data_IF_725796965713
#
_entry.id   IF_725796965713
#
_cell.length_a   1.000
_cell.length_b   1.000
_cell.length_c   1.000
_cell.angle_alpha   90.00
_cell.angle_beta   90.00
_cell.angle_gamma   90.00
#
_symmetry.space_group_name_H-M   'P 1'
#
loop_
_entity.id
_entity.type
_entity.pdbx_description
1 polymer ?
#
# COMPACT_ATOMS: atom_id res chain seq x y z
N UNK A 1 4.88 -0.08 8.80
CA UNK A 1 6.51 0.66 8.53
C UNK A 1 6.98 -0.18 6.84
N UNK A 2 6.85 -1.16 6.59
CA UNK A 2 6.75 -1.80 5.04
C UNK A 2 6.28 -1.34 4.57
N UNK A 3 4.97 -0.53 4.47
CA UNK A 3 3.80 -0.05 3.73
C UNK A 3 4.83 1.15 3.28
N UNK A 4 4.80 2.07 4.30
CA UNK A 4 5.58 3.24 4.19
C UNK A 4 6.37 3.19 2.96
N UNK A 5 7.44 2.28 3.29
CA UNK A 5 8.38 1.85 1.91
C UNK A 5 8.08 1.35 0.71
N UNK A 6 7.03 0.53 0.72
CA UNK A 6 6.23 0.04 -0.39
C UNK A 6 5.91 1.73 -1.39
N UNK A 7 4.81 2.40 -0.71
CA UNK A 7 4.75 3.55 -0.91
C UNK A 7 5.25 4.31 -1.55
N UNK A 8 5.98 4.75 -0.53
CA UNK A 8 7.62 5.36 -1.41
C UNK A 8 8.05 5.01 -2.93
N UNK A 9 8.06 3.33 -3.14
CA UNK A 9 8.85 2.69 -4.16
C UNK A 9 8.18 3.27 -5.20
N UNK A 10 6.63 2.90 -4.70
CA UNK A 10 5.41 2.95 -6.00
C UNK A 10 5.52 4.45 -6.54
N UNK A 11 5.63 5.41 -5.31
CA UNK A 11 5.88 7.02 -6.22
C UNK A 11 7.00 7.04 -6.95
N UNK A 12 8.18 6.46 -6.43
CA UNK A 12 9.25 7.16 -7.33
C UNK A 12 9.04 5.76 -8.30
N UNK A 13 8.86 4.90 -8.81
CA UNK A 13 8.37 4.03 -10.12
C UNK A 13 7.13 5.04 -10.83
N UNK A 14 7.27 6.05 -10.21
CA UNK A 14 5.75 6.57 -11.23
C UNK A 14 4.46 6.12 -11.48
N UNK A 15 3.71 5.08 -10.47
CA UNK A 15 2.80 4.64 -10.51
C UNK A 15 1.29 5.81 -10.51
N UNK A 16 0.76 5.88 -11.12
CA UNK A 16 -0.65 6.47 -11.45
C UNK A 16 -0.54 8.29 -10.96
N UNK A 17 0.74 8.42 -11.35
CA UNK A 17 1.24 10.10 -10.80
C UNK A 17 1.16 10.36 -9.28
N UNK A 18 1.34 9.27 -8.46
CA UNK A 18 0.58 9.19 -6.59
C UNK A 18 1.93 10.43 -6.38
N UNK A 19 1.27 11.18 -5.32
CA UNK A 19 2.33 11.96 -4.57
C UNK A 19 2.18 11.46 -3.09
N UNK A 20 2.87 11.56 -2.03
CA UNK A 20 2.80 11.18 -1.02
C UNK A 20 2.19 12.29 -0.31
N UNK A 21 0.92 12.34 0.88
CA UNK A 21 0.59 13.32 1.25
C UNK A 21 -0.69 14.30 0.27
N UNK A 22 -0.43 14.19 -0.48
CA UNK A 22 -1.52 14.46 -2.08
C UNK A 22 -2.48 14.24 -1.97
N UNK A 23 -2.53 12.98 -3.20
CA UNK A 23 -3.58 11.70 -3.64
C UNK A 23 -2.84 10.25 -3.05
N UNK A 24 -1.85 10.19 -1.99
CA UNK A 24 -1.23 8.85 -1.41
C UNK A 24 -1.08 9.28 -0.04
N UNK A 25 -1.43 8.09 0.36
CA UNK A 25 -1.77 8.30 1.95
C UNK A 25 -0.76 6.75 2.88
N UNK A 26 -0.16 7.22 3.57
CA UNK A 26 -0.16 5.85 4.85
C UNK A 26 -0.66 5.63 5.49
N UNK A 27 -1.58 4.61 5.59
CA UNK A 27 -2.31 3.90 6.66
C UNK A 27 -3.87 4.79 7.06
N UNK A 28 -3.62 5.81 6.65
CA UNK A 28 -5.21 6.26 6.41
C UNK A 28 -5.30 7.42 5.62
N UNK A 29 -6.35 7.54 4.99
CA UNK A 29 -6.69 8.68 4.19
C UNK A 29 -7.16 9.71 5.01
N UNK A 30 -6.63 11.31 5.14
CA UNK A 30 -6.92 12.42 6.16
C UNK A 30 -8.47 12.56 5.81
N UNK A 31 -8.99 13.32 7.01
CA UNK A 31 -10.64 13.08 6.92
C UNK A 31 -10.98 14.55 6.51
N UNK A 32 -11.79 14.91 5.84
CA UNK A 32 -12.51 15.80 5.42
C UNK A 32 -13.67 16.69 6.75
N UNK A 33 -13.88 17.49 6.43
CA UNK A 33 -15.08 18.42 7.50
C UNK A 33 -16.10 17.90 7.73
N UNK A 34 -16.52 16.76 6.79
CA UNK A 34 -17.79 16.05 6.84
C UNK A 34 -17.70 15.24 6.97
N UNK A 35 -16.19 14.30 7.97
CA UNK A 35 -15.95 13.44 8.25
C UNK A 35 -15.66 11.84 7.60
N UNK A 36 -15.21 12.71 5.94
CA UNK A 36 -15.37 11.06 5.03
C UNK A 36 -14.13 11.52 4.81
N UNK A 37 -13.28 10.44 4.49
CA UNK A 37 -11.87 10.22 3.87
C UNK A 37 -11.86 11.17 2.50
N UNK A 38 -10.50 11.42 2.36
CA UNK A 38 -10.24 12.45 1.45
C UNK A 38 -10.08 11.42 0.29
N UNK A 39 -10.04 12.09 -1.28
CA UNK A 39 -9.85 11.17 -2.20
C UNK A 39 -7.82 11.14 -2.68
N UNK A 40 -7.88 9.55 -2.76
CA UNK A 40 -6.87 9.13 -3.48
C UNK A 40 -6.43 7.32 -3.21
N UNK A 41 -5.47 7.28 -2.60
CA UNK A 41 -4.83 6.20 -2.55
C UNK A 41 -4.27 5.88 -1.12
N UNK A 42 -4.65 5.25 -0.77
CA UNK A 42 -4.27 4.72 0.93
C UNK A 42 -3.79 3.08 0.93
N UNK A 43 -2.52 2.85 2.02
CA UNK A 43 -2.56 1.87 1.76
C UNK A 43 -2.21 1.28 3.61
N UNK A 44 -2.95 0.19 3.83
CA UNK A 44 -3.19 -0.43 4.53
C UNK A 44 -2.85 -1.27 5.73
N UNK A 45 -2.57 -1.91 6.49
CA UNK A 45 -2.11 -3.23 7.10
C UNK A 45 -3.27 -3.89 7.90
N UNK A 46 -3.65 -4.90 7.04
CA UNK A 46 -4.58 -5.25 7.50
C UNK A 46 -4.73 -6.29 8.95
N UNK A 47 -3.26 -7.12 9.01
CA UNK A 47 -2.78 -8.32 9.73
C UNK A 47 -1.61 -8.64 9.01
N UNK A 48 -0.94 -9.40 10.21
CA UNK A 48 0.21 -9.97 9.74
C UNK A 48 0.73 -11.00 10.91
N UNK A 49 1.95 -11.46 10.61
CA UNK A 49 2.77 -12.28 11.72
C UNK A 49 4.55 -12.28 11.71
N UNK A 50 4.88 -12.42 12.50
CA UNK A 50 6.43 -12.32 12.94
C UNK A 50 6.91 -13.32 13.16
N UNK A 51 8.15 -14.31 12.77
CA UNK A 51 9.06 -15.21 13.22
C UNK A 51 10.14 -14.56 13.60
N UNK A 52 11.12 -14.93 14.67
CA UNK A 52 12.56 -15.14 14.76
C UNK A 52 13.14 -15.97 14.06
N UNK A 53 14.60 -14.97 13.13
CA UNK A 53 15.14 -15.89 12.35
C UNK A 53 16.94 -15.21 13.12
N UNK A 54 17.56 -16.11 12.70
CA UNK A 54 19.30 -15.99 13.45
C UNK A 54 19.32 -14.57 12.80
N UNK A 55 18.92 -14.12 12.04
CA UNK A 55 19.18 -13.02 10.96
C UNK A 55 18.22 -11.59 11.49
N UNK A 56 17.66 -11.92 12.27
CA UNK A 56 16.36 -10.83 12.36
C UNK A 56 14.89 -11.23 12.68
N UNK A 57 13.96 -10.63 12.18
CA UNK A 57 12.61 -11.09 11.50
C UNK A 57 12.17 -10.78 10.45
N UNK A 58 11.33 -12.28 10.96
CA UNK A 58 10.70 -12.90 9.15
C UNK A 58 9.22 -12.27 9.56
N UNK A 59 8.58 -11.87 8.52
CA UNK A 59 7.39 -10.83 8.44
C UNK A 59 6.78 -11.14 7.54
N UNK A 60 5.42 -10.93 7.87
CA UNK A 60 4.09 -11.95 7.16
C UNK A 60 3.00 -10.12 7.10
N UNK A 61 3.07 -9.75 6.16
CA UNK A 61 1.92 -8.68 6.62
C UNK A 61 0.84 -8.85 5.07
N UNK A 62 0.00 -8.93 5.64
CA UNK A 62 -1.39 -8.46 5.00
C UNK A 62 -1.62 -6.99 4.28
N UNK A 63 -1.87 -6.58 3.26
CA UNK A 63 -2.29 -5.25 3.43
C UNK A 63 -3.34 -4.80 1.83
N UNK A 64 -3.85 -3.65 2.57
CA UNK A 64 -5.04 -3.71 1.37
C UNK A 64 -5.04 -1.97 1.14
N UNK A 65 -4.75 -1.94 -0.70
CA UNK A 65 -4.89 -0.57 -1.47
C UNK A 65 -5.91 -0.15 -1.66
N UNK A 66 -6.50 1.14 -0.85
CA UNK A 66 -7.68 1.74 -1.26
C UNK A 66 -7.31 2.80 -2.25
N UNK A 67 -8.25 2.03 -3.43
CA UNK A 67 -8.23 3.32 -4.75
C UNK A 67 -9.54 4.16 -4.54
N UNK A 68 -9.81 5.22 -4.24
CA UNK A 68 -10.74 6.25 -3.82
C UNK A 68 -10.59 7.60 -5.02
N UNK A 69 -11.55 7.61 -5.58
CA UNK A 69 -11.55 8.75 -6.48
C UNK A 69 -12.89 8.89 -6.93
N UNK A 70 -12.99 10.18 -7.88
CA UNK A 70 -14.67 10.48 -8.11
C UNK A 70 -15.21 9.76 -9.13
N UNK A 71 -14.78 8.96 -10.11
CA UNK A 71 -15.32 8.22 -11.09
C UNK A 71 -14.57 6.84 -11.27
N UNK A 72 -15.46 6.08 -11.34
CA UNK A 72 -15.35 4.89 -12.01
C UNK A 72 -14.14 4.33 -12.51
N UNK A 73 -13.99 4.89 -13.85
CA UNK A 73 -13.11 4.44 -15.03
C UNK A 73 -11.60 5.23 -14.26
N UNK A 74 -11.66 6.54 -13.53
CA UNK A 74 -10.16 6.22 -13.18
C UNK A 74 -9.89 5.83 -12.07
N UNK A 75 -10.45 5.40 -11.19
CA UNK A 75 -10.61 3.87 -9.67
C UNK A 75 -9.96 2.91 -10.59
N UNK A 76 -11.20 2.40 -11.72
CA UNK A 76 -10.49 1.28 -12.05
C UNK A 76 -9.08 1.75 -12.88
N UNK A 77 -8.73 2.76 -13.95
CA UNK A 77 -7.35 3.18 -14.22
C UNK A 77 -5.92 2.60 -12.80
N UNK A 78 -6.55 3.18 -12.06
CA UNK A 78 -5.47 3.57 -10.61
C UNK A 78 -5.23 1.76 -10.05
N UNK A 79 -6.42 1.46 -9.93
CA UNK A 79 -6.43 0.14 -9.39
C UNK A 79 -5.53 -0.49 -10.28
N UNK A 80 -5.72 -0.88 -11.56
CA UNK A 80 -5.35 -2.05 -12.30
C UNK A 80 -3.69 -1.23 -12.79
N UNK A 81 -3.13 0.21 -12.26
CA UNK A 81 -1.96 0.40 -12.56
C UNK A 81 -1.20 0.16 -11.45
N UNK A 82 -1.75 0.21 -10.47
CA UNK A 82 -1.03 -0.94 -8.85
C UNK A 82 -1.20 -2.45 -9.47
N UNK A 83 -2.11 -3.05 -9.38
CA UNK A 83 -1.30 -4.52 -9.58
C UNK A 83 -0.68 -4.78 -10.64
N UNK A 84 -0.27 -4.35 -11.76
CA UNK A 84 0.51 -3.85 -12.92
C UNK A 84 1.80 -3.98 -12.19
N UNK A 85 2.11 -2.99 -11.06
CA UNK A 85 3.27 -2.31 -10.47
C UNK A 85 3.89 -3.82 -9.58
N UNK A 86 2.09 -4.31 -8.86
CA UNK A 86 2.89 -5.46 -7.78
C UNK A 86 2.97 -6.68 -8.45
N UNK A 87 2.58 -7.06 -9.66
CA UNK A 87 2.93 -8.38 -10.46
C UNK A 87 4.51 -8.31 -11.05
N UNK A 88 4.46 -7.05 -11.49
CA UNK A 88 5.98 -6.31 -11.96
C UNK A 88 7.07 -6.11 -10.61
N UNK A 89 6.85 -6.15 -9.74
CA UNK A 89 8.00 -6.39 -8.48
C UNK A 89 7.26 -8.05 -7.32
N UNK A 90 7.95 -8.69 -8.15
CA UNK A 90 7.26 -10.17 -6.84
C UNK A 90 8.43 -9.99 -5.78
N UNK A 91 9.63 -9.71 -6.26
CA UNK A 91 10.69 -9.48 -5.60
C UNK A 91 11.18 -7.84 -5.44
N UNK A 92 11.72 -7.62 -4.12
CA UNK A 92 12.41 -6.05 -4.27
C UNK A 92 13.95 -6.68 -3.34
N UNK A 93 14.88 -6.29 -3.74
CA UNK A 93 16.02 -6.91 -2.62
C UNK A 93 16.30 -6.30 -1.19
N UNK A 94 15.84 -4.79 -1.42
CA UNK A 94 16.19 -4.33 0.18
C UNK A 94 15.19 -2.87 -0.19
N UNK A 95 14.53 -2.07 0.43
CA UNK A 95 14.17 -1.13 0.99
C UNK A 95 14.64 -0.22 2.50
N UNK A 96 14.12 0.83 2.52
CA UNK A 96 14.80 1.71 3.58
C UNK A 96 13.37 2.25 4.34
N UNK A 97 13.26 2.39 5.42
CA UNK A 97 12.16 3.52 5.60
C UNK A 97 12.68 4.16 7.02
N UNK A 98 11.95 5.66 7.26
CA UNK A 98 12.00 6.05 8.75
C UNK A 98 11.11 6.72 8.89
N UNK A 99 10.43 6.59 10.56
CA UNK A 99 9.56 7.26 10.71
C UNK A 99 10.26 6.88 12.31
N UNK A 100 9.67 8.34 12.64
CA UNK A 100 9.65 8.46 14.39
C UNK A 100 11.20 9.04 14.10
N UNK A 101 12.39 9.39 13.13
CA UNK A 101 13.62 9.17 13.61
C UNK A 101 14.28 8.02 13.55
N UNK A 102 13.72 7.17 13.13
CA UNK A 102 14.53 5.08 13.35
C UNK A 102 14.49 5.28 11.83
N UNK A 103 15.21 4.68 11.59
CA UNK A 103 15.54 3.88 10.08
C UNK A 103 15.50 2.44 9.96
N UNK A 104 14.92 1.81 9.56
CA UNK A 104 14.64 0.35 9.39
C UNK A 104 14.92 -0.16 7.80
N UNK A 105 15.64 -0.87 7.73
CA UNK A 105 16.14 -1.85 6.91
C UNK A 105 15.47 -3.35 6.31
N UNK A 106 14.88 -2.90 5.58
CA UNK A 106 13.68 -4.05 4.92
C UNK A 106 14.95 -5.11 3.79
N UNK A 107 14.96 -6.21 4.04
CA UNK A 107 15.67 -6.90 3.18
C UNK A 107 14.60 -8.22 2.48
N UNK A 108 14.67 -9.15 1.43
CA UNK A 108 14.01 -10.49 0.51
C UNK A 108 13.08 -9.97 0.57
N UNK A 109 12.52 -8.97 0.27
CA UNK A 109 10.68 -8.41 0.76
C UNK A 109 10.22 -9.54 -1.30
N UNK A 110 9.06 -9.88 -0.55
CA UNK A 110 8.63 -10.70 -1.43
C UNK A 110 7.12 -10.31 -1.61
N UNK A 111 6.40 -9.83 -2.86
CA UNK A 111 4.77 -9.21 -2.90
C UNK A 111 4.18 -10.16 -3.73
N UNK A 112 2.95 -10.56 -2.72
CA UNK A 112 1.63 -10.94 -4.03
C UNK A 112 1.15 -10.71 -4.14
N UNK A 113 -0.07 -10.71 -5.35
CA UNK A 113 -1.17 -10.24 -4.95
C UNK A 113 -2.20 -11.52 -4.62
N UNK A 114 -3.15 -11.05 -3.98
CA UNK A 114 -4.45 -11.89 -2.99
C UNK A 114 -5.68 -11.63 -3.35
N UNK A 115 -6.22 -12.54 -3.38
CA UNK A 115 -7.76 -12.09 -3.51
C UNK A 115 -8.60 -10.95 -2.95
N UNK A 116 -9.00 -9.91 -3.84
CA UNK A 116 -10.22 -8.65 -3.17
C UNK A 116 -11.18 -9.10 -3.72
N UNK A 117 -12.43 -8.13 -3.09
CA UNK A 117 -13.28 -8.28 -3.44
C UNK A 117 -13.77 -7.40 -5.17
N UNK A 118 -14.14 -7.97 -5.60
CA UNK A 118 -14.54 -7.64 -7.30
C UNK A 118 -15.51 -6.31 -7.78
N UNK A 119 -16.23 -6.25 -6.56
CA UNK A 119 -17.12 -5.01 -6.63
C UNK A 119 -16.65 -3.65 -6.15
N UNK A 120 -16.89 -2.63 -6.61
CA UNK A 120 -16.85 -1.34 -6.26
C UNK A 120 -17.78 -1.13 -5.03
N UNK A 121 -17.19 0.12 -4.13
CA UNK A 121 -17.93 0.66 -3.30
C UNK A 121 -18.10 1.97 -3.41
N UNK A 122 -19.23 2.41 -2.84
CA UNK A 122 -19.50 4.30 -2.92
C UNK A 122 -19.69 4.74 -1.52
N UNK A 123 -18.76 5.67 -1.30
CA UNK A 123 -18.76 6.33 -0.14
C UNK A 123 -19.45 7.34 0.20
N UNK A 124 -20.24 7.60 0.84
CA UNK A 124 -21.30 8.98 1.24
C UNK A 124 -20.49 10.06 0.96
N UNK A 125 -19.66 10.15 0.11
CA UNK A 125 -18.91 11.27 -0.50
C UNK A 125 -19.04 11.15 -1.76
N UNK A 126 -19.68 10.79 -2.61
CA UNK A 126 -19.32 9.70 -3.60
C UNK A 126 -18.26 9.70 -4.45
N UNK A 127 -17.21 8.49 -3.76
CA UNK A 127 -15.86 8.21 -3.85
C UNK A 127 -16.40 6.81 -4.32
N UNK A 128 -15.55 6.80 -5.69
CA UNK A 128 -15.63 5.32 -6.27
C UNK A 128 -14.48 4.31 -5.52
N UNK A 129 -14.69 3.85 -4.78
CA UNK A 129 -13.49 2.71 -4.08
C UNK A 129 -13.34 1.32 -4.86
N UNK A 130 -11.92 0.96 -5.34
CA UNK A 130 -11.76 -0.57 -5.44
C UNK A 130 -10.57 -0.57 -4.07
N UNK A 131 -10.82 -1.82 -4.03
CA UNK A 131 -9.38 -2.35 -3.64
C UNK A 131 -8.67 -3.45 -4.45
N UNK A 132 -7.22 -3.43 -3.68
CA UNK A 132 -6.24 -4.66 -4.44
C UNK A 132 -5.57 -4.62 -3.24
N UNK A 133 -5.56 -6.26 -2.96
CA UNK A 133 -5.29 -6.66 -1.68
C UNK A 133 -3.56 -7.28 -2.22
N UNK A 134 -3.04 -7.26 -1.20
CA UNK A 134 -1.11 -8.22 -1.06
C UNK A 134 -0.93 -8.76 -0.01
N UNK A 135 -0.03 -9.94 -0.31
CA UNK A 135 0.76 -10.80 0.95
C UNK A 135 2.46 -10.27 0.89
N UNK A 136 2.69 -9.39 1.75
CA UNK A 136 4.41 -9.09 1.73
C UNK A 136 4.97 -9.71 2.60
N UNK A 137 6.11 -10.52 2.61
CA UNK A 137 6.72 -11.32 3.39
C UNK A 137 8.44 -11.03 2.97
N UNK A 138 8.77 -10.24 4.22
CA UNK A 138 10.28 -10.04 4.14
C UNK A 138 10.58 -10.11 5.69
N UNK A 139 12.21 -9.28 5.70
CA UNK A 139 13.16 -9.43 6.58
C UNK A 139 13.54 -8.03 7.10
N UNK A 140 13.39 -8.14 8.54
CA UNK A 140 13.58 -6.67 9.27
C UNK A 140 14.83 -7.28 9.93
N UNK A 141 16.01 -6.43 9.88
CA UNK A 141 17.07 -6.14 10.42
C UNK A 141 17.01 -6.04 12.05
N UNK A 142 17.62 -6.52 12.56
CA UNK A 142 17.71 -6.15 14.16
C UNK A 142 18.79 -4.80 14.50
#
# INVERSE_FOLDING_TARGET
MITLAILKQMVADGVADLVIDQNCFWEQAPLQKDGNPASGVWLVTRGGSAMNSPKGLNLRSTVDFYVALANKPKTEDVHRQILEWIIANPCICELTGSVGGTTYDFSNIRIRPTTTPANFIVTQNNLVVKIASAEIIYDLAR
#
